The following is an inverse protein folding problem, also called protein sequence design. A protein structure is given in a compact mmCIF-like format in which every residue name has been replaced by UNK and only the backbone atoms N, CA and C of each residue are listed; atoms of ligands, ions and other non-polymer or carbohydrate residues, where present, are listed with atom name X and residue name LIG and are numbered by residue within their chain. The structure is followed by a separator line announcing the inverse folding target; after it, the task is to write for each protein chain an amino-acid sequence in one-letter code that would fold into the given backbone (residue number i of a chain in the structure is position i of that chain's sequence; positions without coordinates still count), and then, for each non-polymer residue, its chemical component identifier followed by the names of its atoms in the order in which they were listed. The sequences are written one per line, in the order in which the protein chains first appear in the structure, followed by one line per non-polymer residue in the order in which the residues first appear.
data_IF_464581839199
#
_entry.id   IF_464581839199
#
_cell.length_a   1.000
_cell.length_b   1.000
_cell.length_c   1.000
_cell.angle_alpha   90.00
_cell.angle_beta   90.00
_cell.angle_gamma   90.00
#
_symmetry.space_group_name_H-M   'P 1'
#
loop_
_entity.id
_entity.type
_entity.pdbx_description
1 polymer ?
#
# COMPACT_ATOMS: atom_id res chain seq x y z
N UNK A 1 -27.27 20.38 7.51
CA UNK A 1 -25.72 20.36 7.10
C UNK A 1 -24.89 21.31 7.32
N UNK A 2 -25.31 22.85 7.65
CA UNK A 2 -23.64 23.62 7.92
C UNK A 2 -24.20 23.59 9.24
N UNK A 3 -25.04 22.86 10.18
CA UNK A 3 -25.03 22.93 11.73
C UNK A 3 -24.13 21.74 11.97
N UNK A 4 -23.62 20.37 11.34
CA UNK A 4 -23.17 19.39 11.30
C UNK A 4 -21.27 19.37 11.60
N UNK A 5 -21.07 20.61 11.26
CA UNK A 5 -19.52 20.86 11.06
C UNK A 5 -18.80 21.40 12.22
N UNK A 6 -20.07 22.14 13.55
CA UNK A 6 -19.26 22.83 14.58
C UNK A 6 -19.54 21.93 16.18
N UNK A 7 -19.74 20.52 15.55
CA UNK A 7 -19.96 19.45 17.12
C UNK A 7 -18.16 18.65 16.70
N UNK A 8 -17.73 18.63 15.73
CA UNK A 8 -16.32 17.67 15.79
C UNK A 8 -15.62 18.03 17.29
N UNK A 9 -15.23 17.12 17.74
CA UNK A 9 -14.59 17.29 18.73
C UNK A 9 -14.26 17.84 20.18
N UNK A 10 -16.03 17.71 20.87
CA UNK A 10 -16.00 18.18 21.88
C UNK A 10 -16.88 17.27 23.29
N UNK A 11 -17.36 15.98 22.58
CA UNK A 11 -17.79 15.02 23.61
C UNK A 11 -19.37 15.30 23.79
N UNK A 12 -19.98 16.88 23.30
CA UNK A 12 -21.41 17.43 23.40
C UNK A 12 -22.71 17.02 22.78
N UNK A 13 -23.36 15.64 23.27
CA UNK A 13 -24.37 15.02 22.64
C UNK A 13 -25.65 16.29 22.28
N UNK A 14 -25.67 17.37 22.24
CA UNK A 14 -26.48 18.04 21.57
C UNK A 14 -27.07 17.87 20.50
N UNK A 15 -26.03 17.90 19.95
CA UNK A 15 -26.26 17.48 18.21
C UNK A 15 -26.43 16.03 17.82
N UNK A 16 -26.87 15.08 18.79
CA UNK A 16 -27.11 13.58 18.72
C UNK A 16 -28.94 14.16 19.22
N UNK A 17 -29.00 14.95 20.33
CA UNK A 17 -30.51 15.05 20.22
C UNK A 17 -31.25 16.04 19.57
N UNK A 18 -30.52 16.82 19.23
CA UNK A 18 -31.04 17.81 18.21
C UNK A 18 -31.78 17.08 16.61
N UNK A 19 -31.18 16.30 16.29
CA UNK A 19 -31.03 15.37 15.18
C UNK A 19 -32.33 14.06 15.64
N UNK A 20 -32.47 13.90 17.11
CA UNK A 20 -33.68 13.27 17.52
C UNK A 20 -35.06 13.30 17.34
N UNK A 21 -34.54 15.21 17.79
CA UNK A 21 -36.09 15.99 17.41
C UNK A 21 -37.16 15.93 16.41
N UNK A 22 -36.32 16.12 15.38
CA UNK A 22 -37.03 15.88 13.81
C UNK A 22 -37.10 14.25 13.64
N UNK A 23 -36.72 13.74 14.40
CA UNK A 23 -37.36 11.96 13.85
C UNK A 23 -38.66 11.91 14.39
N UNK A 24 -39.32 11.04 14.08
CA UNK A 24 -40.58 10.35 14.40
C UNK A 24 -40.52 9.78 15.85
N UNK A 25 -41.25 10.54 16.85
CA UNK A 25 -40.97 10.07 18.22
C UNK A 25 -40.72 8.56 18.36
N UNK A 26 -41.47 7.43 18.14
CA UNK A 26 -41.06 6.14 18.30
C UNK A 26 -39.43 6.02 17.87
N UNK A 27 -39.45 6.25 16.47
CA UNK A 27 -37.95 5.95 16.06
C UNK A 27 -36.99 6.89 16.69
N UNK A 28 -37.00 8.14 16.94
CA UNK A 28 -36.04 8.42 18.35
C UNK A 28 -36.75 8.03 19.86
N UNK A 29 -36.77 7.37 20.13
CA UNK A 29 -37.12 6.59 21.14
C UNK A 29 -36.39 5.51 21.26
N UNK A 30 -36.41 4.70 19.96
CA UNK A 30 -35.96 3.35 19.77
C UNK A 30 -34.30 3.94 19.55
N UNK A 31 -34.12 4.86 18.91
CA UNK A 31 -32.73 5.36 18.82
C UNK A 31 -32.20 5.57 20.47
N UNK A 32 -32.70 6.53 21.06
CA UNK A 32 -32.66 6.95 22.71
C UNK A 32 -32.37 5.73 23.54
N UNK A 33 -33.39 4.91 22.85
CA UNK A 33 -33.04 2.99 24.03
C UNK A 33 -32.01 1.86 23.71
N UNK A 34 -31.11 2.37 22.52
CA UNK A 34 -30.39 1.87 21.53
C UNK A 34 -29.12 2.53 22.29
N UNK A 35 -29.11 3.66 22.49
CA UNK A 35 -27.94 4.69 22.77
C UNK A 35 -27.66 4.21 23.96
N UNK A 36 -28.54 4.14 24.54
CA UNK A 36 -29.04 4.14 26.37
C UNK A 36 -28.51 2.28 26.66
N UNK A 37 -28.71 1.65 26.01
CA UNK A 37 -28.54 0.37 26.52
C UNK A 37 -26.79 0.22 26.33
N UNK A 38 -26.59 0.97 24.81
CA UNK A 38 -25.08 0.90 24.23
C UNK A 38 -24.24 1.91 25.57
N UNK A 39 -24.37 2.76 26.27
CA UNK A 39 -23.76 3.62 27.07
C UNK A 39 -23.82 2.81 28.48
N UNK A 40 -24.42 1.86 28.90
CA UNK A 40 -24.74 1.24 29.68
C UNK A 40 -23.84 -0.03 30.22
N UNK A 41 -22.84 -0.21 29.50
CA UNK A 41 -21.38 -0.99 29.76
C UNK A 41 -20.30 -0.53 30.36
N UNK A 42 -20.34 0.64 31.12
CA UNK A 42 -19.14 0.92 31.71
C UNK A 42 -18.89 0.22 33.17
N UNK A 43 -17.29 -0.31 32.35
CA UNK A 43 -16.50 -1.29 33.34
C UNK A 43 -15.17 -1.71 32.42
N UNK A 44 -14.33 -1.06 32.82
CA UNK A 44 -12.91 -0.84 32.35
C UNK A 44 -12.76 -1.49 31.06
N UNK A 45 -11.46 -0.69 30.71
CA UNK A 45 -10.74 -0.68 29.29
C UNK A 45 -10.82 -1.90 28.22
N UNK A 46 -12.38 -2.13 28.19
CA UNK A 46 -12.44 -3.50 27.15
C UNK A 46 -11.78 -3.21 25.12
N UNK A 47 -10.84 -4.39 25.65
CA UNK A 47 -10.09 -4.17 24.11
C UNK A 47 -11.32 -4.66 23.19
N UNK A 48 -11.66 -4.15 22.04
CA UNK A 48 -12.73 -4.39 20.80
C UNK A 48 -13.27 -5.65 21.13
N UNK A 49 -12.70 -6.82 21.08
CA UNK A 49 -13.38 -8.04 21.64
C UNK A 49 -13.91 -8.45 22.59
N UNK A 50 -14.06 -7.46 23.33
CA UNK A 50 -15.32 -7.54 25.12
C UNK A 50 -16.43 -6.51 24.32
N UNK A 51 -16.02 -5.77 23.72
CA UNK A 51 -17.24 -4.77 23.23
C UNK A 51 -18.72 -5.57 22.84
N UNK A 52 -19.57 -5.33 22.83
CA UNK A 52 -20.70 -6.04 22.45
C UNK A 52 -21.25 -5.88 20.82
N UNK A 53 -20.45 -6.45 19.99
CA UNK A 53 -21.03 -6.58 18.71
C UNK A 53 -22.32 -6.54 18.56
N UNK A 54 -22.71 -4.82 17.70
CA UNK A 54 -24.16 -4.64 17.47
C UNK A 54 -24.25 -5.43 15.75
N UNK A 55 -23.58 -5.00 14.87
CA UNK A 55 -23.22 -5.56 13.65
C UNK A 55 -22.28 -5.24 12.79
N UNK A 56 -22.73 -6.57 12.08
CA UNK A 56 -21.24 -6.95 11.33
C UNK A 56 -21.46 -6.86 9.68
N UNK A 57 -20.84 -6.36 9.34
CA UNK A 57 -20.86 -6.37 7.31
C UNK A 57 -19.59 -6.27 6.92
N UNK A 58 -19.67 -6.46 5.41
CA UNK A 58 -19.20 -6.40 4.22
C UNK A 58 -19.37 -4.90 3.51
N UNK A 59 -18.41 -3.91 3.47
CA UNK A 59 -18.65 -2.69 2.39
C UNK A 59 -18.38 -2.94 1.46
N UNK A 60 -19.49 -2.83 0.79
CA UNK A 60 -19.50 -3.06 -1.02
C UNK A 60 -18.62 -1.43 -1.87
N UNK A 61 -18.12 -0.58 -0.85
CA UNK A 61 -17.35 0.34 -1.31
C UNK A 61 -16.51 1.07 -0.88
N UNK A 62 -15.14 1.46 -0.41
CA UNK A 62 -14.39 2.53 0.58
C UNK A 62 -15.30 3.86 1.11
N UNK A 63 -16.28 4.03 0.22
CA UNK A 63 -17.06 5.03 0.46
C UNK A 63 -18.22 4.94 1.62
N UNK A 64 -18.86 4.02 1.45
CA UNK A 64 -19.45 3.30 2.55
C UNK A 64 -18.95 2.95 4.05
N UNK A 65 -17.89 3.01 3.72
CA UNK A 65 -16.97 2.83 5.42
C UNK A 65 -16.48 3.76 5.67
N UNK A 66 -16.16 5.48 4.80
CA UNK A 66 -15.94 6.66 5.63
C UNK A 66 -17.53 6.95 6.05
N UNK A 67 -18.58 6.66 5.38
CA UNK A 67 -19.87 7.21 5.66
C UNK A 67 -20.23 6.44 7.16
N UNK A 68 -19.94 5.31 7.51
CA UNK A 68 -19.91 4.41 8.78
C UNK A 68 -18.76 5.06 9.71
N UNK A 69 -18.14 5.30 9.48
CA UNK A 69 -16.88 5.74 10.45
C UNK A 69 -17.09 7.19 10.78
N UNK A 70 -17.32 7.85 9.82
CA UNK A 70 -18.42 9.24 10.61
C UNK A 70 -19.11 9.08 11.35
N UNK A 71 -20.12 8.77 10.71
CA UNK A 71 -21.52 8.47 11.46
C UNK A 71 -21.07 7.99 13.18
N UNK A 72 -20.64 7.03 12.81
CA UNK A 72 -20.06 6.32 14.23
C UNK A 72 -19.44 7.01 15.70
N UNK A 73 -18.46 8.41 14.77
CA UNK A 73 -17.45 9.30 15.39
C UNK A 73 -18.37 10.20 15.64
N UNK A 74 -19.54 10.31 15.37
CA UNK A 74 -20.79 11.43 15.23
C UNK A 74 -21.81 10.95 16.23
N UNK A 75 -21.94 9.83 16.31
CA UNK A 75 -22.88 8.69 17.76
C UNK A 75 -22.55 8.55 18.63
N UNK A 76 -20.46 8.26 18.83
CA UNK A 76 -20.92 7.73 19.82
C UNK A 76 -20.76 6.38 20.07
N UNK A 77 -20.42 5.82 18.67
CA UNK A 77 -20.65 4.27 18.41
C UNK A 77 -18.77 4.10 17.88
N UNK A 78 -18.31 2.30 18.59
CA UNK A 78 -17.17 2.62 18.27
C UNK A 78 -17.15 1.37 16.85
N UNK A 79 -16.14 2.01 15.84
CA UNK A 79 -16.67 1.42 14.40
C UNK A 79 -14.92 0.82 14.54
N UNK A 80 -14.60 -0.55 13.72
CA UNK A 80 -13.35 -1.25 13.69
C UNK A 80 -13.66 -1.64 11.91
N UNK A 81 -12.73 -1.29 11.13
CA UNK A 81 -12.76 -1.77 10.08
C UNK A 81 -11.37 -2.88 9.78
N UNK A 82 -11.68 -4.29 9.37
CA UNK A 82 -10.31 -5.17 9.21
C UNK A 82 -10.60 -5.28 7.35
N UNK A 83 -9.83 -5.85 6.78
CA UNK A 83 -9.63 -6.70 5.81
C UNK A 83 -10.01 -7.91 5.88
N UNK A 84 -10.82 -8.87 4.85
CA UNK A 84 -10.78 -10.02 5.50
C UNK A 84 -10.73 -10.43 3.68
N UNK A 85 -9.76 -11.79 3.56
CA UNK A 85 -9.76 -12.32 2.22
C UNK A 85 -10.80 -13.41 2.15
N UNK A 86 -11.55 -12.96 0.84
CA UNK A 86 -12.68 -14.20 0.58
C UNK A 86 -12.15 -15.15 -0.60
N UNK A 87 -12.68 -15.73 -1.11
CA UNK A 87 -12.08 -16.62 -2.12
C UNK A 87 -12.12 -15.97 -3.52
N UNK A 88 -12.52 -14.77 -4.22
CA UNK A 88 -12.56 -13.80 -5.04
C UNK A 88 -12.37 -12.59 -4.86
N UNK A 89 -12.04 -12.49 -3.47
CA UNK A 89 -11.63 -10.60 -3.33
C UNK A 89 -11.19 -10.45 -1.84
N UNK A 90 -10.42 -9.37 -1.82
CA UNK A 90 -10.08 -8.69 -0.27
C UNK A 90 -11.31 -7.93 -0.14
N UNK A 91 -12.24 -8.19 1.07
CA UNK A 91 -13.04 -6.99 1.42
C UNK A 91 -12.69 -6.46 2.50
N UNK A 92 -13.48 -4.96 2.89
CA UNK A 92 -13.39 -4.63 4.22
C UNK A 92 -14.68 -4.70 5.06
N UNK A 93 -14.48 -5.58 6.14
CA UNK A 93 -15.27 -6.04 6.98
C UNK A 93 -15.69 -4.92 7.85
N UNK A 94 -16.99 -3.95 8.10
CA UNK A 94 -16.99 -3.12 9.29
C UNK A 94 -17.49 -3.74 10.34
N UNK A 95 -17.64 -3.31 11.80
CA UNK A 95 -17.77 -3.91 12.84
C UNK A 95 -18.29 -2.74 13.86
N UNK A 96 -19.51 -2.74 14.06
CA UNK A 96 -19.98 -1.97 15.00
C UNK A 96 -20.13 -2.28 15.95
N UNK A 97 -20.02 -1.65 17.19
CA UNK A 97 -19.91 -1.88 19.03
C UNK A 97 -21.02 -0.62 19.15
N UNK A 98 -21.40 -1.27 20.55
CA UNK A 98 -22.27 -0.75 21.21
C UNK A 98 -21.89 -0.12 22.47
N UNK A 99 -20.77 0.64 22.17
CA UNK A 99 -20.06 1.61 23.01
C UNK A 99 -18.63 2.66 22.27
N UNK A 100 -18.63 3.44 22.95
CA UNK A 100 -17.35 4.08 22.84
C UNK A 100 -16.04 4.00 23.49
N UNK A 101 -14.80 3.95 22.86
CA UNK A 101 -13.24 3.79 23.86
C UNK A 101 -12.95 4.74 23.81
N UNK A 102 -12.81 5.03 25.43
CA UNK A 102 -11.87 6.14 25.60
C UNK A 102 -10.78 5.56 26.69
N UNK A 103 -9.40 6.42 26.20
CA UNK A 103 -7.73 5.97 26.47
C UNK A 103 -7.28 7.34 27.07
N UNK A 104 -6.50 6.81 27.76
CA UNK A 104 -5.73 8.16 28.67
C UNK A 104 -4.36 8.32 27.34
N UNK A 105 -4.20 9.35 27.29
CA UNK A 105 -2.92 9.76 26.52
C UNK A 105 -1.50 8.99 26.27
N UNK A 106 -0.78 8.66 25.43
CA UNK A 106 0.43 7.91 25.79
C UNK A 106 1.21 8.38 24.27
N UNK A 107 2.94 8.26 24.70
CA UNK A 107 3.73 8.89 23.96
C UNK A 107 3.80 7.81 22.77
N UNK A 108 3.44 6.40 23.15
CA UNK A 108 3.74 5.19 21.91
C UNK A 108 2.34 4.35 22.36
N UNK A 109 1.45 4.37 21.69
CA UNK A 109 0.04 3.53 22.06
C UNK A 109 0.30 2.44 21.29
N UNK A 110 -0.45 1.47 22.32
CA UNK A 110 -0.46 0.30 21.16
C UNK A 110 -1.98 -0.32 22.18
N UNK A 111 -3.07 0.17 21.40
CA UNK A 111 -4.15 0.57 21.97
C UNK A 111 -4.79 -0.74 21.98
N UNK A 112 -4.68 -1.54 20.70
CA UNK A 112 -5.50 -2.91 20.45
C UNK A 112 -3.90 -3.81 20.04
N UNK A 113 -4.30 -5.10 20.58
CA UNK A 113 -3.28 -6.26 20.34
C UNK A 113 -3.21 -6.38 18.58
N UNK A 114 -2.31 -6.69 18.49
CA UNK A 114 -1.81 -6.87 17.14
C UNK A 114 -2.67 -8.36 16.69
N UNK A 115 -3.10 -7.99 15.97
CA UNK A 115 -3.94 -9.49 14.88
C UNK A 115 -2.90 -10.77 14.93
N UNK A 116 -3.25 -12.05 15.46
CA UNK A 116 -1.82 -13.29 15.65
C UNK A 116 -0.89 -12.78 16.00
N UNK A 117 -0.35 -11.27 16.72
CA UNK A 117 0.50 -11.21 17.25
C UNK A 117 2.02 -10.85 15.80
N UNK A 118 0.90 -10.65 14.81
CA UNK A 118 1.62 -10.21 13.40
C UNK A 118 2.53 -8.30 14.14
N UNK A 119 3.97 -8.49 13.38
CA UNK A 119 4.43 -7.20 13.81
C UNK A 119 3.65 -6.07 12.90
N UNK A 120 3.52 -4.93 13.49
CA UNK A 120 3.22 -3.35 12.83
C UNK A 120 4.24 -2.91 11.65
N UNK A 121 3.85 -2.82 10.47
CA UNK A 121 4.72 -2.49 9.74
C UNK A 121 4.08 -0.92 9.64
N UNK A 122 3.42 -0.16 9.44
CA UNK A 122 2.92 0.86 9.52
C UNK A 122 1.70 1.68 10.67
N UNK A 123 1.71 2.68 10.95
CA UNK A 123 0.29 3.21 11.81
C UNK A 123 0.31 4.55 11.35
N UNK A 124 -0.68 5.13 11.03
CA UNK A 124 -1.21 6.34 10.89
C UNK A 124 -2.12 7.22 12.00
N UNK A 125 -2.09 8.24 11.44
CA UNK A 125 -3.15 8.95 12.05
C UNK A 125 -3.83 9.97 11.18
N UNK A 126 -4.81 9.61 9.85
CA UNK A 126 -5.46 10.30 9.26
C UNK A 126 -6.12 11.13 9.42
N UNK A 127 -6.73 12.54 8.88
CA UNK A 127 -8.02 12.93 9.27
C UNK A 127 -9.02 12.69 8.73
N UNK A 128 -10.27 13.36 9.21
CA UNK A 128 -11.77 12.40 8.15
C UNK A 128 -11.54 12.99 6.40
N UNK A 129 -10.87 13.68 6.10
CA UNK A 129 -11.10 14.09 4.89
C UNK A 129 -9.98 13.03 4.19
N UNK A 130 -9.56 12.19 4.92
CA UNK A 130 -7.92 11.38 3.93
C UNK A 130 -8.87 10.03 4.14
N UNK A 131 -9.62 9.94 4.41
CA UNK A 131 -10.31 8.31 4.91
C UNK A 131 -10.41 7.65 3.16
N UNK A 132 -10.93 8.15 2.28
CA UNK A 132 -11.58 7.91 1.33
C UNK A 132 -9.63 7.45 0.44
N UNK A 133 -8.83 8.05 0.43
CA UNK A 133 -7.79 7.66 -0.08
C UNK A 133 -7.03 6.47 0.81
N UNK A 134 -7.30 6.41 1.93
CA UNK A 134 -7.19 5.51 2.65
C UNK A 134 -7.35 4.21 2.76
N UNK A 135 -8.57 4.00 2.36
CA UNK A 135 -9.24 2.89 2.35
C UNK A 135 -9.00 2.38 0.90
N UNK A 136 -8.86 3.10 -0.08
CA UNK A 136 -7.98 3.16 -1.16
C UNK A 136 -6.89 2.38 -1.62
N UNK A 137 -6.04 2.75 -0.63
CA UNK A 137 -4.83 2.58 -0.61
C UNK A 137 -4.62 0.55 -1.12
N UNK A 138 -4.10 0.20 -1.87
CA UNK A 138 -3.59 -1.20 -2.25
C UNK A 138 -3.26 -1.98 -1.48
N UNK A 139 -2.89 -1.42 -0.25
CA UNK A 139 -1.90 -1.67 0.94
C UNK A 139 -3.19 -2.87 1.91
N UNK A 140 -4.69 -2.58 1.71
CA UNK A 140 -5.59 -3.12 2.49
C UNK A 140 -6.34 -4.32 1.56
N UNK A 141 -5.33 -4.58 0.49
CA UNK A 141 -5.57 -5.86 -0.67
C UNK A 141 -4.26 -6.49 -0.69
N UNK A 142 -2.84 -6.47 0.27
CA UNK A 142 -1.97 -6.78 0.43
C UNK A 142 -1.90 -7.27 1.58
N UNK A 143 -1.82 -6.61 2.98
CA UNK A 143 -1.35 -7.10 4.33
C UNK A 143 -2.21 -6.64 5.11
N UNK A 144 -2.47 -7.72 6.02
CA UNK A 144 -3.66 -7.43 6.96
C UNK A 144 -3.59 -6.35 7.84
N UNK A 145 -4.51 -5.41 7.75
CA UNK A 145 -4.86 -4.10 8.05
C UNK A 145 -6.32 -3.83 8.48
N UNK A 146 -6.22 -2.58 9.60
CA UNK A 146 -7.67 -2.42 10.33
C UNK A 146 -7.68 -1.02 10.56
N UNK A 147 -8.39 -0.11 10.65
CA UNK A 147 -8.83 0.90 11.11
C UNK A 147 -9.97 1.70 12.06
N UNK A 148 -9.36 2.13 12.80
CA UNK A 148 -10.66 2.27 14.12
C UNK A 148 -10.54 3.71 14.37
N UNK A 149 -11.63 4.21 15.09
CA UNK A 149 -11.30 5.81 16.12
C UNK A 149 -11.37 5.12 17.76
N UNK A 150 -10.91 6.33 18.51
CA UNK A 150 -10.91 6.28 19.88
C UNK A 150 -10.79 7.36 20.26
N UNK A 151 -11.75 8.37 21.53
CA UNK A 151 -11.19 8.95 22.53
C UNK A 151 -9.98 9.28 22.77
N UNK A 152 -9.02 9.66 22.52
CA UNK A 152 -7.41 10.16 23.44
C UNK A 152 -7.81 11.07 24.42
N UNK A 153 -7.59 11.14 25.56
CA UNK A 153 -7.18 11.88 26.50
C UNK A 153 -6.18 12.77 26.13
N UNK A 154 -6.41 14.54 26.73
CA UNK A 154 -5.23 15.30 26.25
C UNK A 154 -4.11 14.55 27.54
N UNK A 155 -2.83 15.13 26.82
CA UNK A 155 -1.65 15.02 27.68
C UNK A 155 -1.78 15.39 29.41
N UNK A 156 -2.67 16.88 29.85
CA UNK A 156 -2.47 17.91 30.43
C UNK A 156 -3.74 17.96 31.09
N UNK A 157 -4.93 17.50 30.21
CA UNK A 157 -6.24 17.44 30.84
C UNK A 157 -7.13 16.19 30.59
N UNK A 158 -6.85 15.22 31.41
CA UNK A 158 -8.11 13.96 32.05
C UNK A 158 -9.30 14.21 31.60
N UNK A 159 -10.07 15.21 31.86
CA UNK A 159 -11.37 15.52 31.57
C UNK A 159 -11.70 16.18 29.97
N UNK A 160 -10.68 16.53 29.21
CA UNK A 160 -10.52 16.56 27.56
C UNK A 160 -9.74 15.04 26.54
N UNK A 161 -10.93 15.28 25.93
CA UNK A 161 -10.90 14.13 25.03
C UNK A 161 -10.87 14.14 24.01
N UNK A 162 -10.19 14.27 22.26
CA UNK A 162 -9.98 14.16 21.16
C UNK A 162 -10.19 12.74 20.63
N UNK A 163 -11.23 13.12 19.45
CA UNK A 163 -11.40 11.54 18.35
C UNK A 163 -10.17 11.22 17.48
N UNK A 164 -9.33 10.23 17.62
CA UNK A 164 -8.57 9.77 17.13
C UNK A 164 -8.92 8.93 15.99
N UNK A 165 -8.26 8.83 14.74
CA UNK A 165 -8.60 7.76 14.02
C UNK A 165 -7.17 7.19 13.93
N UNK A 166 -7.01 6.07 13.60
CA UNK A 166 -6.02 5.01 13.55
C UNK A 166 -6.03 4.33 12.09
N UNK A 167 -5.30 3.62 11.98
CA UNK A 167 -4.68 3.38 10.70
C UNK A 167 -3.81 1.99 10.87
N UNK A 168 -3.28 1.01 10.82
CA UNK A 168 -2.57 -0.02 10.84
C UNK A 168 -2.54 -1.24 10.30
N UNK A 169 -1.44 -1.30 9.64
CA UNK A 169 -0.98 -1.84 8.66
C UNK A 169 -0.15 -3.13 9.40
N UNK A 170 -0.49 -4.55 9.15
CA UNK A 170 0.90 -5.18 9.77
C UNK A 170 1.69 -6.59 8.63
N UNK A 171 2.69 -6.56 8.63
CA UNK A 171 3.65 -7.17 7.87
C UNK A 171 2.99 -8.74 7.95
N UNK A 172 2.40 -8.98 7.68
CA UNK A 172 1.52 -10.14 7.27
C UNK A 172 0.93 -10.08 6.18
N UNK A 173 0.75 -10.92 5.15
CA UNK A 173 -0.22 -10.70 3.66
C UNK A 173 -1.42 -11.04 4.32
N UNK A 174 -2.27 -10.81 3.49
CA UNK A 174 -3.91 -11.42 3.70
C UNK A 174 -4.10 -12.23 2.82
N UNK A 175 -3.92 -12.61 1.71
CA UNK A 175 -3.86 -13.84 1.17
C UNK A 175 -3.24 -13.48 -0.33
N UNK A 176 -2.21 -14.47 -0.42
CA UNK A 176 -1.91 -14.15 -2.22
C UNK A 176 -2.40 -14.89 -3.25
N UNK A 177 -3.70 -15.65 -2.78
CA UNK A 177 -4.71 -16.34 -3.83
C UNK A 177 -5.45 -15.10 -4.48
N UNK A 178 -5.43 -13.80 -3.71
CA UNK A 178 -6.50 -12.68 -4.52
C UNK A 178 -5.15 -11.58 -5.34
N UNK A 179 -4.00 -11.64 -5.23
CA UNK A 179 -3.17 -11.57 -6.54
C UNK A 179 -3.30 -12.28 -7.42
N UNK A 180 -3.02 -13.58 -7.57
CA UNK A 180 -3.51 -14.51 -8.85
C UNK A 180 -4.60 -14.22 -9.59
N UNK A 181 -6.23 -14.21 -8.69
CA UNK A 181 -7.38 -13.42 -9.93
C UNK A 181 -7.22 -12.45 -9.62
N UNK A 182 -6.48 -11.23 -9.85
CA UNK A 182 -6.07 -10.46 -10.49
C UNK A 182 -5.78 -10.23 -11.90
N UNK A 183 -4.80 -11.23 -11.85
CA UNK A 183 -3.82 -11.23 -12.71
C UNK A 183 -5.02 -12.12 -14.21
N UNK A 184 -6.20 -12.85 -13.73
CA UNK A 184 -6.52 -13.67 -14.12
C UNK A 184 -7.38 -12.80 -14.97
N UNK A 185 -8.41 -11.98 -14.01
CA UNK A 185 -9.76 -11.18 -14.20
C UNK A 185 -9.29 -10.09 -15.14
N UNK A 186 -8.18 -9.82 -15.64
CA UNK A 186 -7.51 -8.58 -16.19
C UNK A 186 -7.35 -8.79 -17.84
N UNK A 187 -7.51 -10.36 -18.14
CA UNK A 187 -7.50 -10.94 -19.19
C UNK A 187 -8.43 -10.88 -20.31
N UNK A 188 -9.74 -10.53 -19.54
CA UNK A 188 -10.63 -10.28 -20.72
C UNK A 188 -10.90 -8.92 -21.05
N UNK A 189 -9.96 -7.54 -21.45
CA UNK A 189 -9.92 -6.65 -21.30
C UNK A 189 -9.26 -5.81 -22.08
N UNK A 190 -8.30 -6.08 -22.20
CA UNK A 190 -7.47 -5.83 -23.53
C UNK A 190 -6.25 -6.34 -23.78
N UNK A 191 -6.26 -7.69 -24.48
CA UNK A 191 -5.35 -7.95 -25.00
C UNK A 191 -3.98 -7.66 -26.20
N UNK A 192 -4.33 -6.33 -27.01
CA UNK A 192 -3.70 -5.68 -27.97
C UNK A 192 -2.85 -4.93 -27.53
N UNK A 193 -2.96 -4.12 -26.09
CA UNK A 193 -2.16 -3.09 -25.60
C UNK A 193 -1.35 -3.41 -24.24
N UNK A 194 -1.15 -4.91 -24.12
CA UNK A 194 -0.46 -5.36 -23.25
C UNK A 194 1.19 -5.74 -23.13
N UNK A 195 1.39 -6.06 -24.29
CA UNK A 195 2.86 -6.69 -25.20
C UNK A 195 3.19 -7.41 -24.34
N UNK A 196 4.45 -7.46 -23.93
CA UNK A 196 5.04 -8.22 -23.14
C UNK A 196 4.71 -8.30 -21.85
N UNK A 197 3.47 -7.67 -21.14
CA UNK A 197 3.18 -7.91 -20.01
C UNK A 197 1.77 -8.96 -19.75
N UNK A 198 2.25 -9.82 -19.79
CA UNK A 198 1.41 -11.19 -19.85
C UNK A 198 0.71 -11.57 -18.45
N UNK A 199 0.07 -12.11 -18.42
CA UNK A 199 -0.58 -12.46 -16.75
C UNK A 199 0.91 -13.18 -15.97
N UNK A 200 0.90 -14.18 -16.91
CA UNK A 200 2.45 -14.97 -16.21
C UNK A 200 3.78 -14.08 -16.20
N UNK A 201 4.15 -12.93 -17.15
CA UNK A 201 5.39 -11.99 -16.85
C UNK A 201 5.43 -11.40 -16.35
N UNK A 202 4.36 -10.60 -16.24
CA UNK A 202 3.52 -10.14 -14.97
C UNK A 202 3.53 -10.69 -13.48
N UNK A 203 3.34 -11.57 -13.14
CA UNK A 203 3.49 -12.24 -12.03
C UNK A 203 4.94 -12.49 -11.63
N UNK A 204 5.85 -13.35 -12.72
CA UNK A 204 7.23 -13.66 -12.51
C UNK A 204 7.65 -12.01 -12.46
N UNK A 205 7.67 -10.92 -12.55
CA UNK A 205 8.46 -9.65 -12.44
C UNK A 205 7.83 -9.69 -11.03
N UNK A 206 6.49 -9.65 -10.93
CA UNK A 206 5.72 -9.20 -9.38
C UNK A 206 6.36 -10.12 -8.13
N UNK A 207 7.10 -11.46 -8.22
CA UNK A 207 7.59 -12.49 -7.48
C UNK A 207 9.06 -11.90 -7.77
N UNK A 208 9.78 -11.80 -8.82
CA UNK A 208 11.24 -11.41 -8.72
C UNK A 208 11.56 -10.11 -7.93
N UNK A 209 10.45 -8.61 -7.81
CA UNK A 209 10.92 -7.69 -7.41
C UNK A 209 10.32 -7.79 -5.78
N UNK A 210 9.64 -8.67 -5.26
CA UNK A 210 9.60 -9.24 -4.25
C UNK A 210 10.84 -9.96 -3.04
N UNK A 211 11.14 -10.65 -4.26
CA UNK A 211 13.01 -10.62 -3.55
C UNK A 211 14.17 -9.96 -3.73
N UNK A 212 14.02 -9.45 -4.51
CA UNK A 212 14.80 -8.00 -4.60
C UNK A 212 14.66 -6.91 -3.51
N UNK A 213 12.96 -6.85 -3.01
CA UNK A 213 12.96 -5.85 -1.90
C UNK A 213 13.76 -6.44 -0.57
N UNK A 214 13.36 -7.60 -0.64
CA UNK A 214 13.93 -8.26 0.99
C UNK A 214 14.91 -8.67 0.79
N UNK A 215 15.91 -9.22 -0.37
CA UNK A 215 17.24 -8.87 -0.66
C UNK A 215 17.75 -7.36 0.02
N UNK A 216 17.02 -6.27 -0.71
CA UNK A 216 17.52 -4.55 -0.13
C UNK A 216 17.25 -4.36 1.28
N UNK A 217 16.22 -5.20 1.32
CA UNK A 217 15.82 -4.78 3.21
C UNK A 217 16.75 -5.77 3.83
N UNK A 218 17.26 -6.61 3.48
CA UNK A 218 18.50 -7.59 4.32
C UNK A 218 19.72 -6.15 4.34
N UNK A 219 19.71 -6.01 3.22
CA UNK A 219 21.17 -5.34 3.13
C UNK A 219 21.36 -4.22 3.41
N UNK A 220 19.89 -3.33 4.04
CA UNK A 220 20.06 -2.26 4.38
C UNK A 220 20.13 -2.44 6.20
N UNK A 221 19.65 -3.65 6.57
CA UNK A 221 19.47 -4.11 7.74
C UNK A 221 20.69 -4.06 8.25
N UNK A 222 21.76 -5.08 7.84
CA UNK A 222 22.87 -5.72 8.18
C UNK A 222 24.16 -4.77 7.55
N UNK A 223 23.99 -3.54 6.63
CA UNK A 223 24.44 -3.23 6.69
C UNK A 223 26.42 -2.98 6.32
N UNK A 224 27.14 -3.65 5.41
CA UNK A 224 28.62 -3.88 5.79
C UNK A 224 29.16 -4.12 4.43
N UNK A 225 30.61 -4.26 4.33
CA UNK A 225 31.37 -4.67 3.47
C UNK A 225 31.31 -6.46 2.82
N UNK A 226 30.60 -6.96 3.75
CA UNK A 226 30.43 -8.74 4.51
C UNK A 226 29.03 -9.28 3.96
N UNK A 227 28.29 -8.19 3.57
CA UNK A 227 26.48 -8.68 3.39
C UNK A 227 27.00 -9.12 1.95
N UNK A 228 26.06 -10.40 1.85
CA UNK A 228 25.77 -10.80 0.61
C UNK A 228 24.58 -10.31 -0.03
N UNK A 229 24.33 -9.56 -0.94
CA UNK A 229 23.14 -8.96 -1.60
C UNK A 229 23.33 -9.13 -3.15
N UNK A 230 22.26 -10.20 -3.77
CA UNK A 230 22.33 -10.38 -5.36
C UNK A 230 22.11 -9.51 -6.17
N UNK A 231 21.27 -8.68 -5.46
CA UNK A 231 20.69 -6.81 -6.16
C UNK A 231 22.53 -6.12 -6.37
N UNK A 232 22.75 -6.02 -5.47
CA UNK A 232 24.09 -5.16 -5.07
C UNK A 232 25.22 -5.54 -5.97
N UNK A 233 25.41 -6.70 -5.69
CA UNK A 233 26.36 -7.97 -6.48
C UNK A 233 26.37 -7.62 -8.20
N UNK A 234 25.42 -7.51 -8.66
CA UNK A 234 24.57 -6.98 -9.40
C UNK A 234 24.78 -5.99 -10.81
N UNK A 235 25.14 -5.30 -9.62
CA UNK A 235 24.96 -3.40 -10.15
C UNK A 235 25.79 -3.22 -10.66
N UNK A 236 25.88 -1.79 -11.67
CA UNK A 236 27.29 -1.26 -12.27
C UNK A 236 28.39 -0.79 -10.86
N UNK A 237 29.31 -1.12 -11.52
CA UNK A 237 30.34 -0.44 -11.02
C UNK A 237 30.85 0.48 -10.41
N UNK A 238 29.77 1.92 -11.17
CA UNK A 238 29.51 3.26 -10.52
C UNK A 238 29.00 3.13 -9.17
N UNK A 239 27.93 2.45 -9.28
CA UNK A 239 27.05 2.19 -8.06
C UNK A 239 27.47 1.60 -6.40
N UNK A 240 28.54 0.58 -7.09
CA UNK A 240 28.87 -0.69 -5.92
C UNK A 240 29.20 0.30 -4.38
N UNK A 241 30.12 1.51 -4.99
CA UNK A 241 30.69 2.19 -3.87
C UNK A 241 29.81 3.52 -3.07
N UNK A 242 28.81 3.59 -3.78
CA UNK A 242 27.83 4.14 -2.76
C UNK A 242 27.40 3.87 -1.26
N UNK A 243 26.93 5.48 -0.34
CA UNK A 243 27.14 4.92 0.71
C UNK A 243 25.19 4.25 1.26
N UNK A 244 25.17 3.60 2.09
CA UNK A 244 24.10 3.30 2.74
C UNK A 244 22.53 4.49 2.23
N UNK A 245 22.89 5.54 2.26
CA UNK A 245 21.87 6.32 2.36
C UNK A 245 21.69 6.41 0.87
N UNK A 246 22.03 6.34 0.02
CA UNK A 246 21.72 6.00 -1.41
C UNK A 246 21.31 4.85 -1.56
N UNK A 247 21.58 3.92 -1.32
CA UNK A 247 20.47 2.18 -1.60
C UNK A 247 19.43 2.80 -0.83
N UNK A 248 18.96 3.44 0.31
CA UNK A 248 17.61 3.49 0.68
C UNK A 248 16.45 3.92 -0.29
N UNK A 249 16.72 4.87 -0.93
CA UNK A 249 15.94 5.04 -2.19
C UNK A 249 15.84 4.03 -3.25
N UNK A 250 17.40 3.10 -3.63
CA UNK A 250 16.20 2.33 -4.14
C UNK A 250 15.88 0.76 -3.65
N UNK A 251 15.96 0.65 -2.44
CA UNK A 251 14.30 -0.36 -1.90
C UNK A 251 13.55 0.59 -2.04
N UNK A 252 13.10 1.67 -1.88
CA UNK A 252 12.06 1.93 -2.32
C UNK A 252 11.59 2.05 -3.01
N UNK A 253 12.12 2.23 -4.60
CA UNK A 253 11.92 2.30 -5.66
C UNK A 253 11.55 0.20 -6.00
N UNK A 254 12.63 -0.29 -5.42
CA UNK A 254 12.08 -1.64 -5.85
C UNK A 254 10.58 -2.28 -4.92
N UNK A 255 10.25 -1.41 -3.87
CA UNK A 255 8.81 -1.74 -3.06
C UNK A 255 7.71 -1.14 -4.19
N UNK A 256 7.90 0.12 -4.85
CA UNK A 256 7.33 0.80 -5.73
C UNK A 256 7.26 -0.02 -6.33
N UNK A 257 7.70 -0.77 -7.32
CA UNK A 257 7.63 -1.53 -8.78
C UNK A 257 7.01 -2.96 -8.36
N UNK A 258 7.11 -3.11 -7.17
CA UNK A 258 7.01 -4.53 -6.99
C UNK A 258 5.32 -4.25 -6.56
N UNK A 259 4.74 -3.14 -6.26
CA UNK A 259 3.90 -3.06 -5.54
C UNK A 259 2.85 -2.76 -7.27
N UNK A 260 3.71 -1.70 -7.76
CA UNK A 260 2.75 -1.50 -9.50
C UNK A 260 3.06 -3.04 -9.81
N UNK A 261 3.80 -3.51 -9.91
CA UNK A 261 3.78 -5.16 -10.57
C UNK A 261 2.10 -6.06 -10.54
N UNK A 262 1.87 -5.71 -8.38
CA UNK A 262 0.96 -6.77 -8.35
C UNK A 262 -0.09 -6.01 -8.65
N UNK A 263 -0.05 -4.81 -8.96
CA UNK A 263 -1.36 -4.28 -8.82
C UNK A 263 -2.03 -3.79 -10.44
N UNK A 264 -1.10 -4.05 -11.07
CA UNK A 264 -1.35 -3.89 -12.73
C UNK A 264 -1.63 -2.76 -13.36
N UNK A 265 -2.16 -1.74 -13.17
CA UNK A 265 -1.60 -0.70 -13.77
C UNK A 265 -0.31 -0.20 -14.57
N UNK A 266 -0.38 -0.66 -15.73
CA UNK A 266 0.48 -0.57 -16.91
C UNK A 266 1.72 1.17 -16.65
N UNK A 267 0.53 1.99 -16.56
CA UNK A 267 1.05 3.29 -15.81
C UNK A 267 1.59 3.69 -14.34
N UNK A 268 1.47 2.79 -13.55
CA UNK A 268 2.37 2.71 -12.50
C UNK A 268 3.51 1.78 -13.11
N UNK A 269 3.73 0.92 -14.14
CA UNK A 269 4.55 -0.30 -13.46
C UNK A 269 5.90 0.66 -14.41
N UNK A 270 5.54 1.82 -15.11
CA UNK A 270 6.14 2.63 -15.79
C UNK A 270 7.69 3.17 -14.80
N UNK A 271 9.06 3.18 -15.02
CA UNK A 271 10.29 3.73 -14.56
C UNK A 271 10.02 5.09 -14.09
N UNK A 272 9.88 5.77 -13.08
CA UNK A 272 10.06 7.16 -12.83
C UNK A 272 10.92 7.94 -12.86
N UNK A 273 11.96 6.78 -12.54
CA UNK A 273 13.57 7.36 -12.39
C UNK A 273 14.77 6.11 -12.96
N UNK A 274 15.77 6.64 -13.21
CA UNK A 274 16.64 5.47 -13.80
C UNK A 274 16.96 4.49 -12.99
N UNK A 275 16.91 4.56 -11.52
CA UNK A 275 17.39 3.51 -10.27
C UNK A 275 15.64 2.45 -10.62
N UNK A 276 14.67 3.02 -10.99
CA UNK A 276 13.22 2.26 -11.37
C UNK A 276 13.84 1.18 -12.39
N UNK A 277 14.24 2.22 -13.65
CA UNK A 277 14.77 1.25 -15.40
C UNK A 277 16.09 0.10 -14.59
N UNK A 278 16.71 0.27 -13.66
CA UNK A 278 17.74 -0.46 -13.77
C UNK A 278 17.17 -1.43 -12.97
N UNK A 279 16.03 -1.43 -11.51
CA UNK A 279 15.60 -2.24 -11.23
C UNK A 279 14.65 -3.55 -12.11
N UNK A 280 13.93 -2.70 -13.38
CA UNK A 280 13.29 -3.31 -14.05
C UNK A 280 14.45 -4.17 -14.85
N UNK A 281 15.27 -3.99 -15.42
CA UNK A 281 16.26 -4.22 -16.35
C UNK A 281 17.33 -5.40 -16.12
N UNK A 282 17.15 -5.29 -14.42
CA UNK A 282 17.72 -6.20 -13.39
C UNK A 282 16.44 -8.05 -13.26
N UNK A 283 15.44 -7.22 -12.98
CA UNK A 283 14.55 -8.23 -12.65
C UNK A 283 13.64 -8.92 -14.39
N UNK A 284 14.24 -7.90 -15.12
CA UNK A 284 13.58 -9.31 -16.51
C UNK A 284 14.95 -10.22 -16.68
N UNK A 285 15.84 -10.08 -16.46
CA UNK A 285 17.17 -11.28 -16.61
C UNK A 285 17.04 -12.43 -16.05
N UNK A 286 17.52 -13.16 -17.11
CA UNK A 286 17.11 -14.98 -16.85
C UNK A 286 17.63 -15.62 -15.12
N UNK A 287 18.88 -14.97 -15.19
CA UNK A 287 18.83 -15.26 -13.45
C UNK A 287 18.00 -15.01 -12.63
N UNK A 288 16.95 -13.50 -12.82
CA UNK A 288 16.80 -12.87 -11.87
C UNK A 288 15.34 -13.56 -12.12
N UNK A 289 14.67 -14.56 -12.92
CA UNK A 289 13.87 -14.45 -13.42
C UNK A 289 13.04 -15.83 -12.84
N UNK A 290 14.63 -16.65 -13.09
CA UNK A 290 15.01 -17.84 -12.13
C UNK A 290 15.00 -18.00 -10.60
N UNK A 291 15.51 -16.72 -10.05
CA UNK A 291 15.18 -16.92 -9.05
C UNK A 291 14.43 -15.95 -7.83
N UNK A 292 13.11 -15.47 -8.94
CA UNK A 292 11.63 -15.29 -8.85
C UNK A 292 11.18 -16.49 -8.52
N UNK A 293 11.31 -17.71 -9.97
CA UNK A 293 10.67 -18.85 -9.70
C UNK A 293 10.99 -20.30 -8.07
N UNK A 294 12.11 -19.65 -7.98
CA UNK A 294 12.98 -20.27 -6.65
C UNK A 294 11.80 -19.88 -5.35
N UNK A 295 11.72 -18.32 -5.81
CA UNK A 295 10.79 -17.77 -4.57
C UNK A 295 9.92 -18.47 -4.53
N UNK A 296 8.67 -18.15 -6.00
CA UNK A 296 7.60 -18.60 -5.85
C UNK A 296 7.41 -20.27 -5.37
N UNK A 297 8.22 -21.33 -5.49
CA UNK A 297 8.83 -22.42 -5.01
C UNK A 297 8.64 -22.24 -3.57
N UNK A 298 9.10 -21.48 -2.64
CA UNK A 298 9.33 -21.41 -1.38
C UNK A 298 8.41 -20.92 -0.66
N UNK A 299 8.01 -19.93 -1.20
CA UNK A 299 6.53 -19.52 -0.49
C UNK A 299 5.31 -20.27 -1.75
N UNK A 300 5.15 -21.19 -1.73
CA UNK A 300 4.42 -22.44 -2.12
C UNK A 300 3.21 -21.80 -3.35
N UNK A 301 3.64 -20.86 -4.32
CA UNK A 301 2.76 -20.25 -5.23
C UNK A 301 3.00 -20.56 -6.22
N UNK A 302 3.53 -21.99 -6.81
CA UNK A 302 3.83 -22.66 -8.03
C UNK A 302 2.66 -23.05 -8.82
N UNK A 303 2.00 -23.59 -7.99
CA UNK A 303 0.23 -24.14 -8.55
C UNK A 303 -0.19 -23.31 -9.16
N UNK A 304 -0.76 -22.39 -8.46
CA UNK A 304 -1.52 -20.76 -8.60
C UNK A 304 -0.73 -20.34 -10.05
N UNK A 305 0.57 -19.65 -9.79
CA UNK A 305 1.48 -19.57 -11.04
C UNK A 305 0.89 -20.39 -12.40
N UNK A 306 1.30 -21.68 -12.37
CA UNK A 306 0.38 -22.42 -13.26
C UNK A 306 -0.51 -22.62 -13.94
N UNK A 307 -1.64 -22.21 -13.02
CA UNK A 307 -2.96 -21.84 -13.55
C UNK A 307 -3.35 -20.34 -14.16
N UNK A 308 -2.37 -19.60 -14.12
CA UNK A 308 -2.55 -17.89 -14.81
C UNK A 308 -2.51 -18.27 -16.75
N UNK A 309 -3.18 -17.72 -17.46
CA UNK A 309 -3.93 -17.90 -18.66
C UNK A 309 -2.18 -17.53 -19.36
N UNK A 310 -2.34 -18.53 -20.03
CA UNK A 310 -0.84 -18.70 -21.18
C UNK A 310 -1.14 -17.81 -22.60
N UNK A 311 0.00 -16.75 -22.65
CA UNK A 311 0.48 -16.10 -23.80
C UNK A 311 1.47 -16.58 -24.46
N UNK A 312 1.07 -17.58 -25.29
CA UNK A 312 2.11 -18.05 -26.48
C UNK A 312 3.22 -16.66 -27.63
N UNK A 313 2.60 -15.78 -27.61
CA UNK A 313 3.39 -14.74 -28.09
C UNK A 313 4.70 -14.40 -27.06
N UNK A 314 4.19 -13.63 -26.13
CA UNK A 314 4.74 -13.13 -25.15
C UNK A 314 5.19 -13.53 -23.61
N UNK A 315 4.77 -14.98 -23.35
CA UNK A 315 5.03 -15.36 -22.24
C UNK A 315 6.56 -16.07 -22.64
N UNK A 316 7.60 -15.80 -21.32
CA UNK A 316 9.27 -15.68 -21.75
C UNK A 316 9.98 -14.99 -22.21
N UNK A 317 9.52 -14.20 -23.00
CA UNK A 317 10.00 -12.60 -23.30
C UNK A 317 10.34 -11.44 -22.51
N UNK A 318 11.39 -11.39 -21.55
CA UNK A 318 11.34 -10.54 -20.40
C UNK A 318 12.17 -9.39 -20.93
N UNK A 319 13.13 -10.28 -21.45
CA UNK A 319 13.70 -8.73 -22.65
C UNK A 319 12.93 -7.78 -23.04
N UNK A 320 11.89 -7.86 -23.77
CA UNK A 320 10.92 -7.01 -23.89
C UNK A 320 10.11 -6.19 -23.51
N UNK A 321 10.09 -6.29 -22.07
CA UNK A 321 9.35 -5.96 -21.30
C UNK A 321 9.66 -4.43 -20.83
N UNK A 322 10.89 -4.13 -20.67
CA UNK A 322 11.77 -2.68 -20.32
C UNK A 322 11.64 -1.98 -21.59
N UNK A 323 11.83 -2.46 -22.95
CA UNK A 323 11.71 -1.56 -23.91
C UNK A 323 10.41 -1.41 -24.27
N UNK A 324 9.68 -1.91 -23.77
CA UNK A 324 7.65 -1.52 -23.62
C UNK A 324 7.56 -0.46 -22.92
N UNK A 325 7.78 -0.97 -21.57
CA UNK A 325 7.57 0.43 -20.89
C UNK A 325 8.25 1.84 -20.77
N UNK A 326 9.85 1.63 -21.61
CA UNK A 326 10.47 2.91 -21.13
C UNK A 326 10.26 3.53 -22.84
N UNK A 327 10.48 2.46 -24.06
CA UNK A 327 10.82 2.73 -25.20
C UNK A 327 12.17 2.49 -25.59
N UNK A 328 13.11 2.20 -24.49
CA UNK A 328 14.62 1.78 -25.05
C UNK A 328 14.76 1.03 -24.47
N UNK A 329 16.58 0.71 -24.54
CA UNK A 329 17.19 0.19 -23.30
C UNK A 329 18.51 0.28 -22.98
N UNK A 330 18.44 1.93 -23.15
CA UNK A 330 19.97 2.62 -22.61
C UNK A 330 20.58 2.31 -21.21
N UNK A 331 19.78 2.11 -20.88
CA UNK A 331 20.40 1.81 -18.80
C UNK A 331 21.31 0.14 -19.20
N UNK A 332 21.01 -0.35 -19.99
CA UNK A 332 21.91 -1.95 -19.78
C UNK A 332 23.11 -1.38 -20.49
N UNK A 333 23.45 -0.37 -21.12
CA UNK A 333 24.59 -0.11 -21.41
C UNK A 333 25.73 0.21 -20.35
N UNK A 334 25.08 0.73 -19.14
CA UNK A 334 25.49 0.74 -18.16
C UNK A 334 26.58 -0.80 -17.21
N UNK A 335 26.51 -1.92 -17.68
CA UNK A 335 27.19 -3.27 -17.93
C UNK A 335 28.02 -3.07 -18.57
N UNK A 336 28.19 -2.35 -19.71
CA UNK A 336 29.21 -3.14 -20.86
C UNK A 336 30.61 -1.89 -20.66
N UNK A 337 31.28 -2.75 -19.98
CA UNK A 337 32.60 -1.92 -19.18
C UNK A 337 33.31 -1.53 -20.33
N UNK A 338 32.93 -1.70 -22.01
CA UNK A 338 33.93 -0.67 -22.94
C UNK A 338 33.04 0.24 -23.25
N UNK A 339 32.12 0.85 -22.09
CA UNK A 339 31.23 2.24 -22.45
C UNK A 339 31.42 2.85 -21.38
N UNK A 340 33.16 2.93 -20.61
CA UNK A 340 32.75 3.25 -19.48
C UNK A 340 32.94 4.71 -19.52
N UNK A 341 32.42 5.99 -18.85
CA UNK A 341 31.94 7.04 -18.83
C UNK A 341 30.45 7.43 -19.97
N UNK A 342 29.86 6.39 -20.21
CA UNK A 342 28.77 6.71 -20.87
C UNK A 342 27.65 7.38 -19.73
N UNK A 343 27.75 6.96 -18.98
CA UNK A 343 27.22 7.74 -17.42
C UNK A 343 26.82 9.51 -17.84
N UNK A 344 28.12 10.02 -18.32
CA UNK A 344 27.73 10.97 -18.15
C UNK A 344 27.10 11.97 -19.36
N UNK A 345 26.30 12.78 -19.06
CA UNK A 345 25.41 12.95 -20.63
C UNK A 345 26.08 14.30 -21.31
N UNK A 346 26.95 14.48 -20.60
CA UNK A 346 27.76 15.72 -21.03
C UNK A 346 28.91 15.95 -22.15
N UNK A 347 29.55 14.13 -22.46
CA UNK A 347 30.02 13.51 -23.05
C UNK A 347 29.66 13.70 -24.28
N UNK A 348 30.40 13.89 -25.89
CA UNK A 348 30.24 14.44 -26.89
C UNK A 348 29.54 12.78 -27.73
N UNK A 349 29.64 12.07 -27.26
CA UNK A 349 28.69 10.55 -28.17
C UNK A 349 27.64 10.33 -27.15
N UNK A 350 27.28 10.67 -25.97
CA UNK A 350 25.94 10.39 -25.05
C UNK A 350 24.83 11.50 -25.29
N UNK A 351 25.51 12.71 -25.57
CA UNK A 351 24.64 13.79 -26.07
C UNK A 351 24.29 13.52 -27.28
N UNK A 352 25.06 13.48 -28.07
CA UNK A 352 24.33 12.62 -29.79
C UNK A 352 23.57 11.79 -29.53
N UNK A 353 24.01 10.60 -29.23
CA UNK A 353 22.90 9.37 -28.80
C UNK A 353 21.68 9.85 -27.90
N UNK A 354 21.16 11.04 -27.49
CA UNK A 354 20.61 11.76 -26.18
C UNK A 354 20.37 10.73 -25.11
N UNK A 355 21.33 10.33 -25.29
CA UNK A 355 21.46 9.51 -23.42
C UNK A 355 21.13 10.43 -22.46
N UNK A 356 20.22 10.11 -21.49
CA UNK A 356 19.87 10.95 -20.34
C UNK A 356 21.12 10.58 -19.03
N UNK A 357 20.57 11.35 -18.04
CA UNK A 357 21.85 11.36 -17.15
C UNK A 357 22.29 10.02 -16.10
N UNK A 358 23.00 9.07 -16.68
CA UNK A 358 23.33 7.85 -15.54
C UNK A 358 24.11 8.07 -14.62
N UNK A 359 24.70 9.05 -13.98
CA UNK A 359 25.53 9.24 -12.71
C UNK A 359 24.81 8.88 -12.00
N UNK A 360 25.37 8.44 -10.84
CA UNK A 360 24.83 7.78 -9.58
C UNK A 360 24.05 9.33 -8.74
N UNK A 361 24.56 10.15 -9.16
CA UNK A 361 23.63 11.34 -8.50
C UNK A 361 22.40 11.53 -8.93
N UNK A 362 22.31 11.25 -10.21
CA UNK A 362 20.61 11.98 -11.10
C UNK A 362 19.83 10.59 -10.71
N UNK A 363 20.09 9.08 -10.56
CA UNK A 363 19.17 7.60 -10.18
C UNK A 363 18.19 7.85 -9.18
N UNK A 364 17.96 8.78 -8.89
CA UNK A 364 16.88 9.38 -7.53
C UNK A 364 15.61 10.40 -7.82
N UNK A 365 15.92 11.42 -9.63
CA UNK A 365 15.82 12.02 -9.88
C UNK A 365 14.42 11.55 -10.84
N UNK A 366 13.49 12.41 -10.80
CA UNK A 366 12.52 11.90 -11.21
C UNK A 366 12.94 12.27 -13.24
N UNK A 367 12.74 11.25 -13.96
CA UNK A 367 12.77 11.36 -15.33
C UNK A 367 11.45 12.71 -15.90
N UNK A 368 12.01 13.66 -16.85
CA UNK A 368 11.77 14.11 -16.97
C UNK A 368 10.27 13.74 -18.47
N UNK A 369 9.31 14.01 -18.08
CA UNK A 369 8.16 13.61 -19.02
C UNK A 369 7.08 12.99 -17.79
N UNK A 370 7.44 12.42 -16.57
CA UNK A 370 6.63 12.08 -15.62
C UNK A 370 5.83 12.73 -14.83
N UNK A 371 6.02 14.11 -14.62
CA UNK A 371 5.75 15.36 -13.81
C UNK A 371 4.70 16.73 -14.17
N UNK A 372 4.15 16.02 -15.82
CA UNK A 372 2.82 17.06 -16.60
C UNK A 372 1.81 16.58 -16.25
N UNK A 373 1.55 15.81 -15.49
CA UNK A 373 -0.24 15.54 -15.74
C UNK A 373 -0.98 15.69 -13.88
N UNK A 374 -0.21 16.88 -13.02
CA UNK A 374 -1.06 17.39 -12.31
C UNK A 374 -1.50 19.24 -12.63
N UNK A 375 -0.51 19.57 -13.56
CA UNK A 375 -0.78 21.23 -13.48
C UNK A 375 -1.81 21.47 -14.70
N UNK A 376 -2.56 20.95 -15.43
CA UNK A 376 -3.09 21.44 -16.63
C UNK A 376 -4.53 21.18 -16.66
N UNK A 377 -4.98 21.51 -15.30
CA UNK A 377 -6.66 21.78 -15.41
C UNK A 377 -6.61 23.28 -15.07
N UNK A 378 -6.27 24.40 -15.27
CA UNK A 378 -7.36 25.23 -15.44
C UNK A 378 -6.26 26.26 -16.44
N UNK A 379 -7.28 26.40 -17.72
CA UNK A 379 -7.62 27.97 -17.92
C UNK A 379 -8.97 27.62 -18.61
#
# INVERSE_FOLDING_TARGET
MQHLNSSVGSGDRSSVEDYLTDLPEAVALACRRALERAASSVGLPAVPSDLPVVREFFATSPDEIVEHLQSGITLGLQFLVTNESLPDDVRLKATLFGDEMEVPYTPSPQWLPAPNGAPLLDRTYPSEDDLLDVFRDPVWETFVSRAYWLWVQEEDDPDSASATIVVEHFDQLIDDSNVFLRFAAEDDSDTEGRGPLSPRNRFELYITLLAMTADLDTLLSDWGEDVDSVVRDDMPLTVLAQPREWWVPMRDAADRLFTAARTGALHDLEPRTVGEEVLIALATRTSYVEWGRDTADLIGVTAKFNSLPTDPEWDGKYEEILPHLVGDVDVEMLWDRRLDGIEDPEDPTNAFLLMGDFRPAAWHDVLDGTAEDVDSAED
#
